data_IF_042964716634
#
_entry.id   IF_042964716634
#
_cell.length_a   1.000
_cell.length_b   1.000
_cell.length_c   1.000
_cell.angle_alpha   90.00
_cell.angle_beta   90.00
_cell.angle_gamma   90.00
#
_symmetry.space_group_name_H-M   'P 1'
#
loop_
_entity.id
_entity.type
_entity.pdbx_description
1 polymer ?
#
# COMPACT_ATOMS: atom_id res chain seq x y z
N UNK A 1 -83.03 21.21 0.59
CA UNK A 1 -82.04 22.02 -0.79
C UNK A 1 -80.59 21.55 -0.17
N UNK A 2 -79.67 21.02 -1.22
CA UNK A 2 -78.99 20.26 -1.49
C UNK A 2 -77.16 21.32 -1.22
N UNK A 3 -76.39 20.75 0.06
CA UNK A 3 -75.01 21.92 -0.06
C UNK A 3 -74.20 21.22 -1.04
N UNK A 4 -73.62 21.43 -2.28
CA UNK A 4 -72.54 21.37 -2.75
C UNK A 4 -71.01 21.81 -2.24
N UNK A 5 -70.78 20.16 -1.92
CA UNK A 5 -69.11 20.46 -1.27
C UNK A 5 -68.16 20.84 -2.83
N UNK A 6 -67.62 22.40 -2.20
CA UNK A 6 -66.85 22.91 -3.40
C UNK A 6 -65.53 22.08 -3.45
N UNK A 7 -64.94 20.64 -3.74
CA UNK A 7 -63.56 20.65 -4.36
C UNK A 7 -62.37 21.66 -4.64
N UNK A 8 -61.80 21.92 -3.10
CA UNK A 8 -60.68 22.43 -3.81
C UNK A 8 -59.24 21.58 -4.19
N UNK A 9 -59.46 21.84 -5.70
CA UNK A 9 -58.47 21.13 -5.93
C UNK A 9 -56.82 22.12 -6.27
N UNK A 10 -56.95 22.99 -6.29
CA UNK A 10 -55.65 23.91 -6.36
C UNK A 10 -54.51 24.13 -4.76
N UNK A 11 -54.85 23.06 -3.92
CA UNK A 11 -53.90 23.32 -2.12
C UNK A 11 -52.83 21.97 -2.23
N UNK A 12 -53.08 21.10 -3.30
CA UNK A 12 -52.49 19.87 -3.15
C UNK A 12 -50.79 19.90 -3.91
N UNK A 13 -50.83 20.72 -4.52
CA UNK A 13 -49.42 20.79 -5.24
C UNK A 13 -48.37 21.84 -4.12
N UNK A 14 -48.86 22.76 -3.33
CA UNK A 14 -48.15 23.50 -2.76
C UNK A 14 -47.42 22.66 -1.40
N UNK A 15 -48.33 21.90 -0.39
CA UNK A 15 -48.08 20.91 0.39
C UNK A 15 -47.10 19.82 -0.04
N UNK A 16 -47.08 19.31 -1.03
CA UNK A 16 -46.82 17.88 -1.73
C UNK A 16 -45.28 18.62 -1.93
N UNK A 17 -45.16 19.59 -2.69
CA UNK A 17 -43.89 19.70 -3.38
C UNK A 17 -42.82 20.31 -2.34
N UNK A 18 -43.37 21.12 -1.47
CA UNK A 18 -42.48 21.62 0.02
C UNK A 18 -41.68 19.40 0.79
N UNK A 19 -42.77 19.02 0.77
CA UNK A 19 -42.55 18.07 1.06
C UNK A 19 -41.80 16.85 0.19
N UNK A 20 -42.06 16.97 -0.69
CA UNK A 20 -40.86 16.05 -2.01
C UNK A 20 -39.48 16.92 -2.06
N UNK A 21 -39.47 18.45 -1.71
CA UNK A 21 -38.32 19.37 -1.80
C UNK A 21 -37.75 18.66 -0.58
N UNK A 22 -38.23 18.50 1.00
CA UNK A 22 -37.64 17.61 1.90
C UNK A 22 -36.91 16.52 1.73
N UNK A 23 -37.60 15.52 1.03
CA UNK A 23 -37.13 14.35 1.02
C UNK A 23 -36.20 14.31 -0.17
N UNK A 24 -36.20 15.12 -1.36
CA UNK A 24 -34.48 15.66 -2.23
C UNK A 24 -34.03 16.06 -1.65
N UNK A 25 -33.86 17.28 -0.63
CA UNK A 25 -33.27 17.66 -0.03
C UNK A 25 -32.44 16.81 0.99
N UNK A 26 -33.24 15.81 2.03
CA UNK A 26 -32.50 14.61 2.91
C UNK A 26 -31.79 13.82 2.16
N UNK A 27 -32.21 13.35 1.10
CA UNK A 27 -31.62 12.51 -0.12
C UNK A 27 -30.32 12.94 -0.80
N UNK A 28 -30.13 14.22 -0.68
CA UNK A 28 -29.05 15.29 -1.56
C UNK A 28 -28.24 15.24 -0.34
N UNK A 29 -28.11 15.26 0.98
CA UNK A 29 -27.44 15.57 2.01
C UNK A 29 -26.87 13.90 2.51
N UNK A 30 -28.00 12.51 2.20
CA UNK A 30 -27.53 11.02 2.61
C UNK A 30 -26.73 10.73 1.58
N UNK A 31 -26.83 11.45 0.15
CA UNK A 31 -26.19 10.80 -0.85
C UNK A 31 -24.75 11.55 -0.92
N UNK A 32 -24.52 12.92 -0.46
CA UNK A 32 -23.49 14.07 -0.58
C UNK A 32 -22.59 13.27 0.22
N UNK A 33 -22.64 12.98 1.52
CA UNK A 33 -21.72 12.54 2.79
C UNK A 33 -21.26 11.22 2.51
N UNK A 34 -22.24 9.98 1.89
CA UNK A 34 -21.46 8.92 1.51
C UNK A 34 -20.49 8.93 0.20
N UNK A 35 -20.95 9.83 -1.18
CA UNK A 35 -19.97 10.32 -2.02
C UNK A 35 -18.65 10.63 -2.04
N UNK A 36 -18.84 11.71 -0.47
CA UNK A 36 -17.37 12.47 0.13
C UNK A 36 -16.63 11.52 0.59
N UNK A 37 -17.80 10.73 1.09
CA UNK A 37 -16.86 9.37 2.51
C UNK A 37 -16.09 8.30 0.96
N UNK A 38 -16.56 8.07 0.00
CA UNK A 38 -16.25 6.70 -0.90
C UNK A 38 -15.07 7.49 -1.58
N UNK A 39 -14.78 8.53 -1.60
CA UNK A 39 -14.04 9.77 -2.49
C UNK A 39 -12.36 9.75 -1.20
N UNK A 40 -12.81 9.49 -0.13
CA UNK A 40 -11.78 9.49 1.03
C UNK A 40 -11.10 7.82 0.88
N UNK A 41 -9.82 8.32 0.54
CA UNK A 41 -8.93 7.32 1.17
C UNK A 41 -9.29 5.63 0.11
N UNK A 42 -8.65 6.12 -1.32
CA UNK A 42 -8.47 4.82 -1.77
C UNK A 42 -6.96 4.78 -2.00
N UNK A 43 -6.20 5.50 -0.89
CA UNK A 43 -4.86 4.83 -0.37
C UNK A 43 -4.51 3.87 -0.02
N UNK A 44 -4.83 3.39 0.92
CA UNK A 44 -4.74 1.84 1.25
C UNK A 44 -4.76 1.16 0.05
N UNK A 45 -5.49 1.16 -0.48
CA UNK A 45 -5.87 -0.17 -1.68
C UNK A 45 -4.78 0.40 -2.75
N UNK A 46 -4.09 1.56 -3.19
CA UNK A 46 -2.95 1.54 -3.80
C UNK A 46 -2.45 1.25 -3.25
N UNK A 47 -1.59 1.52 -2.36
CA UNK A 47 -0.56 0.90 -1.41
C UNK A 47 -0.76 -1.08 -1.32
N UNK A 48 -1.60 -1.39 -0.92
CA UNK A 48 -1.78 -2.77 -1.25
C UNK A 48 -1.12 -3.34 -2.54
N UNK A 49 -2.14 -2.42 -3.38
CA UNK A 49 -1.78 -3.15 -4.94
C UNK A 49 -0.29 -2.96 -5.54
N UNK A 50 0.39 -1.86 -4.84
CA UNK A 50 1.47 -1.96 -5.22
C UNK A 50 2.49 -2.78 -4.41
N UNK A 51 1.84 -3.34 -3.08
CA UNK A 51 2.79 -4.43 -2.57
C UNK A 51 2.83 -5.38 -3.19
N UNK A 52 1.64 -5.47 -3.68
CA UNK A 52 1.17 -7.14 -4.40
C UNK A 52 1.99 -7.04 -5.91
N UNK A 53 1.96 -5.94 -6.44
CA UNK A 53 2.96 -5.75 -7.63
C UNK A 53 4.42 -5.85 -7.84
N UNK A 54 4.96 -5.28 -6.80
CA UNK A 54 6.35 -5.24 -6.58
C UNK A 54 6.91 -6.69 -5.64
N UNK A 55 5.90 -7.53 -4.99
CA UNK A 55 5.77 -8.53 -4.19
C UNK A 55 6.47 -9.87 -5.27
N UNK A 56 5.18 -9.72 -6.52
CA UNK A 56 5.43 -10.29 -7.59
C UNK A 56 6.57 -10.27 -8.59
N UNK A 57 6.70 -9.22 -8.79
CA UNK A 57 8.06 -8.90 -9.40
C UNK A 57 8.90 -9.27 -8.96
N UNK A 58 9.43 -8.91 -8.01
CA UNK A 58 10.63 -9.47 -6.64
C UNK A 58 10.76 -11.09 -7.17
N UNK A 59 9.40 -11.44 -6.79
CA UNK A 59 9.69 -12.42 -6.85
C UNK A 59 10.30 -13.69 -8.47
N UNK A 60 9.16 -13.58 -9.78
CA UNK A 60 9.89 -13.41 -10.79
C UNK A 60 11.55 -12.99 -10.87
N UNK A 61 11.64 -12.26 -10.33
CA UNK A 61 13.44 -11.73 -10.65
C UNK A 61 14.27 -12.43 -9.64
N UNK A 62 13.86 -12.72 -8.97
CA UNK A 62 14.39 -13.99 -8.38
C UNK A 62 14.73 -15.23 -8.45
N UNK A 63 13.35 -16.01 -9.30
CA UNK A 63 13.16 -16.98 -9.83
C UNK A 63 14.08 -16.93 -11.18
N UNK A 64 14.32 -16.04 -11.93
CA UNK A 64 15.26 -15.94 -13.46
C UNK A 64 16.83 -15.68 -13.09
N UNK A 65 17.15 -15.02 -11.97
CA UNK A 65 18.10 -14.63 -11.84
C UNK A 65 18.95 -16.05 -10.89
N UNK A 66 17.59 -16.97 -10.26
CA UNK A 66 18.45 -18.21 -9.52
C UNK A 66 19.00 -17.84 -8.54
N UNK A 67 19.19 -16.35 -7.45
CA UNK A 67 19.75 -15.78 -6.64
C UNK A 67 19.16 -15.09 -5.86
N UNK A 68 19.04 -14.55 -4.65
CA UNK A 68 18.94 -14.18 -4.03
C UNK A 68 19.27 -12.46 -4.26
N UNK A 69 18.33 -11.04 -3.96
CA UNK A 69 18.41 -9.99 -4.20
C UNK A 69 19.80 -9.65 -3.70
N UNK A 70 19.84 -9.86 -2.84
CA UNK A 70 21.20 -9.35 -1.82
C UNK A 70 22.22 -10.08 -2.97
N UNK A 71 22.29 -11.41 -3.49
CA UNK A 71 23.55 -11.46 -4.33
C UNK A 71 23.90 -10.83 -5.59
N UNK A 72 22.17 -10.43 -6.22
CA UNK A 72 22.61 -10.15 -7.50
C UNK A 72 22.57 -8.71 -7.73
N UNK A 73 22.82 -8.07 -7.08
CA UNK A 73 22.65 -6.23 -6.96
C UNK A 73 24.00 -6.06 -7.07
N UNK A 74 24.25 -5.26 -8.09
CA UNK A 74 25.76 -4.66 -8.07
C UNK A 74 25.91 -3.52 -6.84
N UNK A 75 27.86 -3.95 -6.30
CA UNK A 75 27.84 -2.95 -5.31
C UNK A 75 27.90 -1.15 -5.73
N UNK A 76 26.60 -1.03 -5.21
CA UNK A 76 26.64 0.01 -5.60
C UNK A 76 26.66 0.76 -4.50
N UNK A 77 27.86 1.59 -3.67
CA UNK A 77 28.68 1.81 -2.58
C UNK A 77 27.47 2.33 -1.83
N UNK A 78 26.32 2.40 -1.98
CA UNK A 78 25.27 2.19 -0.75
C UNK A 78 25.03 1.97 -0.19
N UNK A 79 24.68 1.58 1.32
CA UNK A 79 24.25 1.04 2.28
C UNK A 79 22.80 0.41 2.42
N UNK A 80 22.16 0.53 1.18
CA UNK A 80 20.94 0.18 0.99
C UNK A 80 21.48 -0.25 -0.86
N UNK A 81 20.88 -1.95 -0.64
CA UNK A 81 21.08 -2.15 -2.41
C UNK A 81 20.27 -1.89 -2.71
N UNK A 82 19.95 -1.59 -4.24
CA UNK A 82 19.13 -0.77 -4.89
C UNK A 82 18.18 -1.49 -5.70
N UNK A 83 17.51 -2.65 -4.68
CA UNK A 83 16.89 -3.81 -5.25
C UNK A 83 15.61 -3.40 -6.06
N UNK A 84 14.83 -2.23 -5.31
CA UNK A 84 13.65 -1.75 -6.30
C UNK A 84 13.75 -1.01 -7.32
N UNK A 85 14.93 -0.21 -7.79
CA UNK A 85 16.02 -0.20 -9.05
C UNK A 85 16.04 -1.23 -10.02
N UNK A 86 16.39 -2.30 -9.49
CA UNK A 86 17.07 -3.55 -10.28
C UNK A 86 15.70 -4.32 -11.00
N UNK A 87 14.18 -3.63 -10.26
CA UNK A 87 13.11 -4.40 -11.38
C UNK A 87 12.85 -3.65 -12.19
N UNK A 88 13.85 -2.62 -13.03
CA UNK A 88 13.36 -1.79 -13.80
C UNK A 88 14.90 -1.58 -15.06
N UNK A 89 15.75 -1.90 -14.52
CA UNK A 89 16.91 -1.45 -14.67
C UNK A 89 18.00 -2.68 -14.73
N UNK A 90 19.01 -3.25 -15.50
CA UNK A 90 19.69 -4.08 -15.57
C UNK A 90 20.75 -3.76 -15.41
N UNK A 91 21.49 -2.68 -15.30
CA UNK A 91 22.64 -1.82 -15.06
C UNK A 91 22.72 -2.55 -13.49
N UNK A 92 21.98 -2.47 -12.71
CA UNK A 92 21.80 -2.35 -11.15
C UNK A 92 22.25 -3.70 -10.95
N UNK A 93 22.02 -4.74 -11.91
CA UNK A 93 22.37 -6.07 -11.37
C UNK A 93 23.51 -6.66 -11.66
N UNK A 94 24.27 -7.16 -10.82
CA UNK A 94 25.60 -7.51 -11.22
C UNK A 94 25.80 -8.45 -12.20
N UNK A 95 27.23 -7.71 -13.08
CA UNK A 95 27.60 -8.43 -14.35
C UNK A 95 27.23 -10.02 -14.63
N UNK A 96 27.39 -10.96 -13.01
CA UNK A 96 27.93 -12.11 -13.51
C UNK A 96 26.33 -12.88 -12.99
N UNK A 97 25.06 -11.15 -13.49
CA UNK A 97 23.60 -12.53 -13.26
C UNK A 97 22.98 -11.57 -14.61
N UNK A 98 23.57 -10.58 -15.12
CA UNK A 98 22.87 -9.97 -16.63
C UNK A 98 22.04 -10.80 -17.41
N UNK A 99 23.32 -11.55 -17.77
CA UNK A 99 22.78 -12.66 -18.98
C UNK A 99 21.75 -13.58 -18.58
N UNK A 100 21.14 -14.00 -17.26
CA UNK A 100 19.91 -14.11 -16.64
C UNK A 100 18.83 -13.19 -16.58
N UNK A 101 19.14 -11.91 -16.57
CA UNK A 101 18.20 -10.78 -16.27
C UNK A 101 16.91 -10.61 -17.69
N UNK A 102 15.69 -11.22 -17.11
CA UNK A 102 14.96 -11.00 -18.35
C UNK A 102 13.62 -9.76 -18.09
N UNK A 103 14.09 -9.13 -17.61
CA UNK A 103 13.14 -7.50 -16.63
C UNK A 103 12.95 -6.90 -18.22
N UNK A 104 12.38 -5.33 -17.96
CA UNK A 104 12.40 -5.43 -16.76
C UNK A 104 10.99 -5.83 -16.42
N UNK A 105 11.01 -6.20 -15.13
CA UNK A 105 9.78 -6.64 -14.08
C UNK A 105 8.58 -5.98 -13.46
N UNK A 106 8.80 -4.47 -13.16
CA UNK A 106 8.15 -3.79 -13.33
C UNK A 106 7.78 -2.51 -15.32
N UNK A 107 6.46 -2.16 -15.42
CA UNK A 107 6.58 -1.60 -16.29
C UNK A 107 6.15 -0.52 -16.10
N UNK A 108 5.91 0.21 -15.05
CA UNK A 108 5.48 1.06 -14.63
C UNK A 108 6.50 2.71 -14.07
N UNK A 109 6.28 3.50 -14.34
CA UNK A 109 7.31 4.68 -13.47
C UNK A 109 8.49 4.24 -12.97
N UNK A 110 9.72 4.33 -13.42
CA UNK A 110 10.97 4.36 -12.19
C UNK A 110 11.13 5.40 -11.24
N UNK A 111 9.75 6.26 -11.06
CA UNK A 111 9.94 7.22 -10.17
C UNK A 111 9.80 6.16 -8.41
N UNK A 112 10.38 6.31 -8.11
CA UNK A 112 11.02 5.79 -6.63
C UNK A 112 10.11 6.30 -5.26
N UNK A 113 8.76 7.61 -5.95
CA UNK A 113 7.99 8.30 -5.23
C UNK A 113 6.66 7.49 -5.65
N UNK A 114 5.93 7.59 -4.22
CA UNK A 114 4.50 7.70 -5.03
C UNK A 114 3.26 8.51 -5.52
N UNK A 115 2.71 8.97 -5.51
CA UNK A 115 2.02 10.39 -5.91
C UNK A 115 2.19 11.51 -4.69
N UNK A 116 2.41 10.87 -3.94
CA UNK A 116 1.90 11.95 -2.38
C UNK A 116 3.77 11.85 -1.99
N UNK A 117 4.90 11.55 -2.49
CA UNK A 117 5.90 11.98 -2.80
C UNK A 117 6.83 10.58 -1.51
N UNK A 118 6.45 9.90 -1.37
CA UNK A 118 6.59 8.80 -0.07
C UNK A 118 7.60 7.86 -0.90
N UNK A 119 9.09 7.43 -0.54
CA UNK A 119 10.27 6.52 -1.53
C UNK A 119 9.97 5.30 -0.69
N UNK A 120 10.07 5.03 -2.64
CA UNK A 120 9.54 2.89 -2.02
C UNK A 120 10.65 2.46 -2.10
N UNK A 121 11.38 1.64 -1.23
CA UNK A 121 12.92 0.96 -1.16
C UNK A 121 12.40 -0.50 -1.00
N UNK A 122 13.02 -1.37 -1.39
CA UNK A 122 13.40 -2.95 -0.51
C UNK A 122 14.04 -3.24 0.09
N UNK A 123 14.05 -3.15 1.41
CA UNK A 123 14.62 -3.46 2.86
C UNK A 123 14.61 -4.65 3.13
N UNK A 124 15.82 -5.45 3.26
CA UNK A 124 15.85 -6.48 4.33
C UNK A 124 15.76 -6.21 5.82
N UNK A 125 14.83 -7.10 6.38
CA UNK A 125 14.72 -6.93 8.02
C UNK A 125 14.45 -8.13 8.58
N UNK A 126 14.47 -8.64 9.65
CA UNK A 126 14.69 -9.56 10.61
C UNK A 126 13.53 -9.40 11.03
N UNK A 127 12.52 -10.90 11.34
CA UNK A 127 11.30 -10.87 11.58
C UNK A 127 10.68 -10.60 13.42
N UNK A 128 11.92 -10.72 13.93
CA UNK A 128 11.94 -10.53 15.88
C UNK A 128 12.75 -9.97 16.35
N UNK A 129 13.26 -8.32 15.76
CA UNK A 129 13.81 -7.36 16.71
C UNK A 129 13.20 -5.95 17.04
N UNK A 130 13.96 -5.30 18.05
CA UNK A 130 13.70 -3.90 18.37
C UNK A 130 14.65 -3.47 17.30
N UNK A 131 14.45 -3.31 15.89
CA UNK A 131 15.88 -2.70 15.28
C UNK A 131 15.57 -2.53 14.02
N UNK A 132 14.84 -1.78 13.22
CA UNK A 132 14.57 -1.26 11.89
C UNK A 132 16.14 -1.31 11.54
N UNK A 133 16.61 -1.89 10.35
CA UNK A 133 18.02 -1.81 9.73
C UNK A 133 18.82 -3.01 9.76
N UNK A 134 18.47 -4.29 9.90
CA UNK A 134 19.40 -5.79 9.17
C UNK A 134 19.00 -6.54 9.20
N UNK A 135 19.33 -7.51 8.29
CA UNK A 135 19.25 -8.70 8.83
C UNK A 135 20.95 -8.90 9.05
N UNK A 136 20.76 -9.73 9.80
CA UNK A 136 22.55 -10.28 10.71
C UNK A 136 23.04 -11.69 9.81
N UNK A 137 24.15 -12.00 9.72
CA UNK A 137 24.40 -13.68 9.55
C UNK A 137 23.66 -14.36 10.32
N UNK A 138 23.21 -14.27 11.53
CA UNK A 138 22.16 -15.02 12.23
C UNK A 138 20.81 -15.25 11.78
N UNK A 139 20.92 -14.17 12.17
CA UNK A 139 18.92 -13.90 10.88
C UNK A 139 19.16 -14.31 9.82
N UNK A 140 19.77 -14.82 8.85
CA UNK A 140 19.72 -15.68 7.68
C UNK A 140 19.74 -16.74 7.85
N UNK A 141 20.83 -17.26 8.34
CA UNK A 141 20.87 -18.41 9.55
C UNK A 141 19.66 -19.25 9.88
N UNK A 142 18.83 -18.64 10.41
CA UNK A 142 17.57 -18.76 11.39
C UNK A 142 16.22 -19.42 10.57
N UNK A 143 16.69 -18.45 9.30
CA UNK A 143 15.37 -18.06 8.15
C UNK A 143 14.56 -17.19 8.28
N UNK A 144 15.55 -15.76 9.40
CA UNK A 144 14.74 -15.22 9.94
C UNK A 144 14.05 -13.73 9.02
N UNK A 145 14.82 -13.58 7.99
CA UNK A 145 14.72 -12.31 7.23
C UNK A 145 14.11 -12.57 6.05
N UNK A 146 13.69 -11.14 5.83
CA UNK A 146 12.41 -11.04 4.74
C UNK A 146 12.76 -9.89 4.20
N UNK A 147 11.98 -10.31 2.74
CA UNK A 147 11.88 -8.54 2.03
C UNK A 147 11.25 -8.19 2.74
N UNK A 148 11.20 -6.45 2.77
CA UNK A 148 9.89 -5.38 3.22
C UNK A 148 9.96 -4.30 2.15
N UNK A 149 9.04 -4.15 1.67
CA UNK A 149 8.51 -2.89 0.60
C UNK A 149 8.16 -1.62 1.91
N UNK A 150 9.44 -0.68 1.93
CA UNK A 150 9.70 0.48 2.42
C UNK A 150 8.54 1.42 1.77
N UNK A 151 7.61 1.97 2.38
CA UNK A 151 6.70 3.55 2.03
C UNK A 151 6.97 4.44 3.14
N UNK A 152 7.88 5.73 2.83
CA UNK A 152 7.98 6.21 3.36
C UNK A 152 9.29 7.80 3.49
N UNK A 153 8.97 8.87 4.02
CA UNK A 153 10.09 10.32 3.75
C UNK A 153 10.69 10.55 5.02
N UNK A 154 11.74 11.35 5.10
CA UNK A 154 12.25 11.97 5.66
C UNK A 154 11.00 13.32 5.97
N UNK A 155 10.91 13.98 5.39
CA UNK A 155 10.21 14.93 6.14
C UNK A 155 8.54 15.10 6.08
N UNK A 156 8.19 13.64 5.15
CA UNK A 156 6.58 13.67 4.98
C UNK A 156 6.32 12.23 5.72
N UNK A 157 5.89 12.57 7.08
CA UNK A 157 5.22 11.66 8.07
C UNK A 157 3.66 10.82 7.18
N UNK A 158 4.27 9.34 6.93
CA UNK A 158 3.11 8.29 6.96
C UNK A 158 1.91 8.25 7.66
N UNK A 159 0.60 8.99 7.32
CA UNK A 159 -0.50 9.25 8.43
C UNK A 159 -0.94 7.89 9.19
N UNK A 160 -0.56 7.86 10.05
CA UNK A 160 -1.61 7.02 11.32
C UNK A 160 -2.57 6.17 10.34
N UNK A 161 -3.96 6.53 9.93
CA UNK A 161 -4.91 6.19 9.41
C UNK A 161 -4.47 4.84 9.00
N UNK A 162 -2.87 5.60 7.75
CA UNK A 162 -3.28 4.57 6.80
C UNK A 162 -1.94 3.49 6.93
N UNK A 163 -1.64 3.26 8.03
CA UNK A 163 -0.99 2.39 8.73
C UNK A 163 -1.61 1.38 9.57
N UNK A 164 -2.24 2.20 10.03
CA UNK A 164 -3.58 0.93 10.71
C UNK A 164 -4.79 0.63 9.69
N UNK A 165 -5.04 1.38 8.51
CA UNK A 165 -6.00 0.80 7.73
C UNK A 165 -5.26 -0.57 6.98
N UNK A 166 -4.12 -0.31 6.53
CA UNK A 166 -3.13 -1.22 5.66
C UNK A 166 -2.62 -2.76 6.68
N UNK A 167 -2.51 -2.39 7.92
CA UNK A 167 -2.18 -3.18 9.10
C UNK A 167 -3.22 -4.40 9.42
N UNK A 168 -4.44 -3.55 9.38
CA UNK A 168 -6.02 -4.32 9.53
C UNK A 168 -6.33 -5.08 8.39
N UNK A 169 -6.10 -4.44 7.04
CA UNK A 169 -6.31 -5.15 5.58
C UNK A 169 -5.41 -6.75 5.55
N UNK A 170 -4.10 -6.38 6.00
CA UNK A 170 -3.05 -7.70 6.08
C UNK A 170 -3.08 -8.35 7.34
N UNK A 171 -2.86 -8.22 8.35
CA UNK A 171 -2.79 -8.79 9.58
C UNK A 171 -4.16 -9.06 10.32
N UNK A 172 -5.49 -8.19 9.75
CA UNK A 172 -6.69 -8.77 10.46
C UNK A 172 -6.50 -7.63 11.64
N UNK A 173 -8.08 -7.26 12.37
CA UNK A 173 -8.29 -6.54 12.94
C UNK A 173 -8.17 -6.90 14.07
N UNK A 174 -7.11 -5.67 15.09
CA UNK A 174 -6.59 -5.85 16.64
C UNK A 174 -5.15 -6.62 16.61
N UNK A 175 -4.43 -6.52 15.47
CA UNK A 175 -3.58 -7.13 15.64
C UNK A 175 -2.38 -5.63 16.90
N UNK A 176 -1.90 -6.52 18.08
CA UNK A 176 -1.02 -5.46 18.91
C UNK A 176 0.30 -5.61 18.66
N UNK A 177 0.94 -6.59 18.24
CA UNK A 177 2.52 -6.81 18.04
C UNK A 177 2.82 -6.80 16.49
N UNK A 178 2.39 -5.38 15.30
CA UNK A 178 3.40 -5.08 14.05
C UNK A 178 4.92 -6.20 14.55
N UNK A 179 5.10 -5.33 15.39
CA UNK A 179 6.91 -5.55 15.32
C UNK A 179 7.63 -6.14 15.53
N UNK A 180 6.60 -7.83 15.95
CA UNK A 180 7.35 -8.89 16.28
C UNK A 180 6.66 -10.19 15.29
N UNK A 181 5.33 -10.42 15.13
CA UNK A 181 4.33 -11.26 14.41
C UNK A 181 4.27 -10.99 13.00
N UNK A 182 3.93 -9.55 12.94
CA UNK A 182 3.11 -9.08 11.75
C UNK A 182 3.81 -8.98 10.69
N UNK A 183 2.98 -8.72 9.38
CA UNK A 183 3.35 -8.62 7.88
C UNK A 183 3.56 -6.86 7.91
N UNK A 184 3.00 -6.39 8.84
CA UNK A 184 2.84 -4.88 8.56
C UNK A 184 3.67 -4.58 9.51
N UNK A 185 4.97 -3.20 9.39
CA UNK A 185 5.82 -2.38 10.59
C UNK A 185 5.36 -1.15 10.33
N UNK A 186 5.67 0.14 11.45
CA UNK A 186 5.45 1.26 10.85
C UNK A 186 6.70 2.10 12.26
N UNK A 187 7.12 3.06 11.63
CA UNK A 187 7.77 4.02 12.55
C UNK A 187 6.68 5.43 12.12
N UNK A 188 7.18 6.25 13.13
CA UNK A 188 6.61 8.29 12.92
C UNK A 188 6.42 8.25 11.38
N UNK A 189 7.23 8.26 10.71
CA UNK A 189 7.45 8.34 9.38
C UNK A 189 7.33 6.75 7.93
N UNK A 190 7.47 6.07 8.03
CA UNK A 190 7.43 4.96 7.55
C UNK A 190 6.72 3.75 7.37
N UNK A 191 6.33 3.00 6.45
CA UNK A 191 5.92 2.27 6.62
C UNK A 191 6.30 0.63 6.10
N UNK A 192 6.18 -0.50 6.76
CA UNK A 192 6.99 -1.54 5.83
C UNK A 192 6.12 -2.68 5.92
N UNK A 193 5.80 -3.00 4.66
CA UNK A 193 4.98 -4.13 4.30
C UNK A 193 5.87 -5.53 3.78
N UNK A 194 5.80 -6.72 4.80
CA UNK A 194 6.51 -7.79 4.35
C UNK A 194 6.28 -8.32 2.87
N UNK A 195 7.46 -8.93 2.35
CA UNK A 195 6.96 -9.39 0.86
C UNK A 195 7.10 -10.70 1.29
N UNK A 196 6.64 -11.60 -0.13
CA UNK A 196 6.71 -12.88 -0.10
C UNK A 196 8.12 -13.34 -0.54
N UNK A 197 8.55 -14.14 0.31
CA UNK A 197 9.89 -14.90 0.13
C UNK A 197 11.13 -14.50 1.15
N UNK A 198 11.40 -15.81 2.20
CA UNK A 198 12.62 -15.72 2.66
C UNK A 198 14.03 -15.42 2.08
N UNK A 199 14.73 -14.52 2.57
CA UNK A 199 16.03 -14.53 1.73
C UNK A 199 16.62 -15.90 2.54
N UNK A 200 16.61 -17.11 2.19
CA UNK A 200 17.08 -18.48 2.13
C UNK A 200 18.50 -18.53 1.02
N UNK A 201 19.22 -18.65 1.71
CA UNK A 201 20.47 -18.75 1.32
C UNK A 201 21.00 -20.35 0.60
#
# INVERSE_FOLDING_TARGET
MFKFFKKQRGAMFGLDARIALSIFAGLSVVTGVSMIQVLKDNRTDKILFLHEKVSAALEVMQEDLEANPDAFLANTGTRFKDTFLALYDESMVAAAYRSKWLGPYLREDRNRRTEEMYQLRIRPMPMTLTGINNCTATHEMNGECYHFLFIGDATVPVPQKIKDDVNEALDGPGEVNPDTNGSVRWDTNSLYIRMGLTMRS
#
